data_IF_865250136410
#
_entry.id   IF_865250136410
#
_cell.length_a   1.000
_cell.length_b   1.000
_cell.length_c   1.000
_cell.angle_alpha   90.00
_cell.angle_beta   90.00
_cell.angle_gamma   90.00
#
_symmetry.space_group_name_H-M   'P 1'
#
loop_
_entity.id
_entity.type
_entity.pdbx_description
1 polymer ?
#
# COMPACT_ATOMS: atom_id res chain seq x y z
N UNK A 1 41.74 67.46 -4.02
CA UNK A 1 41.63 66.77 -2.98
C UNK A 1 40.14 66.84 -2.46
N UNK A 2 39.62 65.52 -2.72
CA UNK A 2 38.02 65.90 -2.26
C UNK A 2 37.62 64.52 -2.03
N UNK A 3 37.60 63.89 -0.62
CA UNK A 3 37.10 62.28 -0.46
C UNK A 3 36.01 62.39 -0.23
N UNK A 4 35.07 62.25 -0.78
CA UNK A 4 33.61 61.74 -0.58
C UNK A 4 33.23 60.69 0.20
N UNK A 5 33.22 60.68 1.69
CA UNK A 5 32.83 59.76 2.52
C UNK A 5 31.30 59.42 2.43
N UNK A 6 30.62 58.39 1.57
CA UNK A 6 29.50 58.07 1.72
C UNK A 6 29.28 56.90 2.77
N UNK A 7 28.37 57.82 3.80
CA UNK A 7 28.09 56.72 5.12
C UNK A 7 27.16 55.49 4.12
N UNK A 8 27.24 54.31 4.17
CA UNK A 8 25.85 53.81 3.53
C UNK A 8 25.87 52.85 5.31
N UNK A 9 24.99 53.55 5.77
CA UNK A 9 23.57 52.54 6.78
C UNK A 9 23.25 51.76 6.62
N UNK A 10 23.80 50.22 6.86
CA UNK A 10 23.31 49.10 6.28
C UNK A 10 21.96 48.67 7.98
N UNK A 11 20.69 49.15 7.78
CA UNK A 11 20.32 48.43 8.84
C UNK A 11 20.39 46.60 8.36
N UNK A 12 20.96 45.90 9.17
CA UNK A 12 21.13 44.76 9.19
C UNK A 12 19.55 44.62 10.29
N UNK A 13 18.47 44.61 9.61
CA UNK A 13 17.23 43.74 10.04
C UNK A 13 17.45 41.96 10.07
N UNK A 14 18.13 42.14 11.36
CA UNK A 14 18.20 40.54 12.16
C UNK A 14 16.89 40.30 12.40
N UNK A 15 16.03 39.46 11.14
CA UNK A 15 15.25 38.33 11.28
C UNK A 15 16.12 37.17 12.12
N UNK A 16 15.48 36.87 13.56
CA UNK A 16 16.10 35.86 14.30
C UNK A 16 15.23 34.49 13.12
N UNK A 17 15.59 33.83 11.80
CA UNK A 17 15.19 32.89 11.73
C UNK A 17 15.69 31.60 12.76
N UNK A 18 14.99 31.57 13.41
CA UNK A 18 14.73 30.66 14.78
C UNK A 18 14.62 28.85 13.83
N UNK A 19 15.75 28.53 12.97
CA UNK A 19 15.87 27.62 12.53
C UNK A 19 15.79 26.24 13.19
N UNK A 20 14.51 25.76 13.78
CA UNK A 20 14.28 23.99 14.33
C UNK A 20 13.72 23.49 12.78
N UNK A 21 13.96 23.40 12.11
CA UNK A 21 13.38 22.08 11.11
C UNK A 21 12.03 21.45 11.26
N UNK A 22 11.45 21.17 9.98
CA UNK A 22 9.92 20.47 9.72
C UNK A 22 10.24 19.20 9.94
N UNK A 23 9.48 18.73 11.17
CA UNK A 23 9.28 17.67 11.61
C UNK A 23 8.12 16.74 11.36
N UNK A 24 7.99 15.52 11.00
CA UNK A 24 6.61 14.74 10.68
C UNK A 24 6.33 13.76 12.10
N UNK A 25 4.68 14.04 12.65
CA UNK A 25 4.64 13.42 13.63
C UNK A 25 4.32 11.57 13.10
N UNK A 26 5.12 10.48 13.68
CA UNK A 26 5.10 9.51 13.21
C UNK A 26 4.00 8.60 14.45
N UNK A 27 3.43 8.66 15.11
CA UNK A 27 2.67 8.23 16.57
C UNK A 27 1.66 9.09 16.14
N UNK A 28 0.12 8.43 15.64
CA UNK A 28 -1.34 8.80 15.66
C UNK A 28 -1.56 9.12 17.19
N UNK A 29 -2.42 10.00 17.33
CA UNK A 29 -3.32 10.65 18.59
C UNK A 29 -1.88 11.22 19.75
N UNK A 30 -0.63 11.39 19.54
CA UNK A 30 0.54 11.99 19.60
C UNK A 30 -0.02 13.33 21.02
N UNK A 31 0.04 13.19 22.09
CA UNK A 31 -0.55 14.17 22.99
C UNK A 31 0.51 15.69 22.82
N UNK A 32 0.36 17.01 22.46
CA UNK A 32 0.95 17.74 22.99
C UNK A 32 0.58 18.47 24.48
N UNK A 33 1.70 18.64 25.10
CA UNK A 33 2.04 18.77 26.44
C UNK A 33 2.10 20.18 26.47
N UNK A 34 1.28 21.00 27.72
CA UNK A 34 1.51 22.26 28.15
C UNK A 34 2.97 22.32 28.51
N UNK A 35 3.37 21.22 29.81
CA UNK A 35 5.03 21.18 30.04
C UNK A 35 5.25 20.15 29.17
N UNK A 36 6.97 19.76 29.63
CA UNK A 36 7.83 18.92 29.13
C UNK A 36 7.78 17.51 30.32
N UNK A 37 6.44 17.09 30.36
CA UNK A 37 5.83 16.27 31.44
C UNK A 37 4.65 15.42 30.89
N UNK A 38 4.55 14.03 31.05
CA UNK A 38 3.39 12.85 30.44
C UNK A 38 1.86 13.72 31.26
N UNK A 39 2.52 14.28 32.63
CA UNK A 39 0.92 14.09 33.47
C UNK A 39 0.71 15.61 33.10
N UNK A 40 1.13 16.42 32.18
CA UNK A 40 0.62 17.80 31.78
C UNK A 40 -0.36 17.71 31.12
N UNK A 41 -1.20 18.80 31.48
CA UNK A 41 -2.09 18.84 30.34
C UNK A 41 -2.30 18.63 28.98
N UNK A 42 -2.97 17.97 28.10
CA UNK A 42 -2.85 17.72 27.29
C UNK A 42 -3.60 18.76 26.31
N UNK A 43 -3.28 19.62 25.37
CA UNK A 43 -3.47 21.13 24.89
C UNK A 43 -4.11 20.43 23.82
N UNK A 44 -3.22 19.25 23.14
CA UNK A 44 -4.02 19.14 21.19
C UNK A 44 -3.85 17.67 21.36
N UNK A 45 -4.29 16.65 20.84
CA UNK A 45 -3.63 15.30 20.03
C UNK A 45 -3.17 15.80 18.28
N UNK A 46 -2.17 15.37 18.44
CA UNK A 46 -1.23 15.25 17.24
C UNK A 46 -1.61 14.21 15.89
N UNK A 47 -2.03 14.48 14.76
CA UNK A 47 -2.16 13.08 13.64
C UNK A 47 -0.97 12.77 13.71
N UNK A 48 -1.09 11.87 12.86
CA UNK A 48 0.12 10.63 12.07
C UNK A 48 0.38 11.89 10.40
N UNK A 49 1.81 11.90 9.81
CA UNK A 49 2.16 12.48 9.82
C UNK A 49 1.76 14.15 9.68
N UNK A 50 1.56 14.74 10.73
CA UNK A 50 1.11 16.25 10.75
C UNK A 50 2.67 16.85 10.80
N UNK A 51 2.93 17.73 9.74
CA UNK A 51 3.98 18.46 10.27
C UNK A 51 4.33 19.30 10.98
N UNK A 52 5.12 19.28 11.72
CA UNK A 52 5.26 20.47 12.99
C UNK A 52 6.25 21.14 13.26
N UNK A 53 7.04 22.20 13.50
CA UNK A 53 7.94 23.38 13.38
C UNK A 53 8.54 23.12 14.70
N UNK A 54 9.86 22.90 14.96
CA UNK A 54 10.52 22.89 15.99
C UNK A 54 10.91 24.32 16.65
N UNK A 55 11.03 24.74 17.65
CA UNK A 55 11.15 26.14 18.13
C UNK A 55 12.29 26.37 18.82
N UNK A 56 12.87 25.34 19.37
CA UNK A 56 14.08 24.95 20.20
C UNK A 56 15.03 23.75 19.86
N UNK A 57 15.85 24.11 19.14
CA UNK A 57 17.34 23.04 19.25
C UNK A 57 18.40 23.15 20.58
N UNK A 58 18.24 24.00 21.40
CA UNK A 58 18.78 24.20 22.35
C UNK A 58 18.61 23.77 23.63
N UNK A 59 16.88 22.66 23.66
CA UNK A 59 17.32 22.63 24.99
C UNK A 59 17.90 21.24 25.12
N UNK A 60 18.12 20.77 26.54
CA UNK A 60 18.77 19.29 27.00
C UNK A 60 17.83 18.34 27.61
N UNK A 61 16.46 18.59 27.09
CA UNK A 61 15.35 17.37 27.57
C UNK A 61 15.65 16.57 26.20
N UNK A 62 16.60 15.76 26.34
CA UNK A 62 16.26 14.45 25.07
C UNK A 62 14.73 13.94 25.03
N UNK A 63 13.64 13.78 25.81
CA UNK A 63 12.71 13.47 25.48
C UNK A 63 11.91 14.13 25.25
N UNK A 64 11.62 15.20 25.35
CA UNK A 64 10.55 16.00 25.20
C UNK A 64 11.19 17.25 23.77
N UNK A 65 10.37 17.68 22.83
CA UNK A 65 10.86 18.69 22.13
C UNK A 65 9.45 19.91 21.97
N UNK A 66 9.99 21.09 21.89
CA UNK A 66 9.61 21.98 21.70
C UNK A 66 8.86 22.28 20.76
N UNK A 67 7.16 22.11 20.10
CA UNK A 67 7.22 22.26 18.70
C UNK A 67 6.11 23.17 18.65
N UNK A 68 5.62 24.06 17.32
CA UNK A 68 4.60 24.20 16.75
C UNK A 68 3.56 23.99 15.71
N UNK A 69 2.36 24.01 15.55
CA UNK A 69 1.44 23.17 14.82
C UNK A 69 1.48 24.32 13.74
N UNK A 70 0.61 23.82 12.82
CA UNK A 70 -0.05 24.52 11.58
C UNK A 70 -0.70 25.83 11.88
N UNK A 71 -1.15 25.86 13.05
CA UNK A 71 -1.80 27.01 13.73
C UNK A 71 -1.60 27.96 14.28
N UNK A 72 -0.05 27.56 15.01
CA UNK A 72 0.65 28.19 15.66
C UNK A 72 0.89 27.42 17.13
N UNK A 73 -0.40 26.27 17.54
CA UNK A 73 -0.17 26.44 18.54
C UNK A 73 1.17 25.72 18.39
N UNK A 74 1.65 26.25 19.90
CA UNK A 74 2.67 25.14 20.55
C UNK A 74 2.37 24.56 21.89
N UNK A 75 3.59 23.42 22.24
CA UNK A 75 4.05 22.85 23.67
C UNK A 75 5.02 21.43 23.28
N UNK A 76 4.91 20.57 23.94
CA UNK A 76 5.54 19.79 24.36
C UNK A 76 5.36 18.72 23.82
N UNK A 77 6.18 17.80 23.31
CA UNK A 77 5.54 16.02 22.05
C UNK A 77 7.22 15.36 22.60
N UNK A 78 7.08 13.88 22.88
CA UNK A 78 8.02 13.05 23.03
C UNK A 78 8.77 12.89 21.78
N UNK A 79 9.79 13.31 21.88
CA UNK A 79 10.92 13.19 21.18
C UNK A 79 10.83 11.75 19.85
N UNK A 80 10.54 10.65 20.51
CA UNK A 80 10.48 9.73 19.90
C UNK A 80 9.51 9.72 18.94
N UNK A 81 8.10 10.10 19.21
CA UNK A 81 7.08 10.56 17.92
C UNK A 81 7.62 11.57 17.03
N UNK A 82 8.70 12.16 16.56
CA UNK A 82 8.86 13.18 15.92
C UNK A 82 10.18 12.75 15.06
N UNK A 83 10.08 12.82 13.91
CA UNK A 83 10.68 12.23 12.90
C UNK A 83 11.41 13.85 12.35
N UNK A 84 12.57 13.72 11.66
CA UNK A 84 13.64 15.09 11.14
C UNK A 84 13.07 14.50 9.19
N UNK A 85 12.07 15.21 8.87
CA UNK A 85 12.12 15.30 7.39
C UNK A 85 13.14 15.72 6.11
N UNK A 86 14.13 16.27 6.89
CA UNK A 86 15.50 16.29 5.56
C UNK A 86 16.29 15.46 6.17
N UNK A 87 15.61 14.51 6.82
CA UNK A 87 16.67 13.20 7.13
C UNK A 87 16.62 12.51 5.85
N UNK A 88 17.96 11.96 4.81
CA UNK A 88 17.69 10.93 4.30
C UNK A 88 17.32 9.63 4.36
N UNK A 89 16.21 9.18 3.68
CA UNK A 89 15.25 7.85 3.80
C UNK A 89 13.84 8.09 4.74
N UNK A 90 14.03 9.16 4.63
CA UNK A 90 12.63 9.41 6.04
C UNK A 90 11.41 8.75 5.60
N UNK A 91 10.95 8.10 3.81
CA UNK A 91 9.99 7.33 3.71
C UNK A 91 10.10 5.73 4.28
N UNK A 92 11.13 5.27 4.69
CA UNK A 92 11.80 4.04 4.89
C UNK A 92 11.24 4.38 6.68
N UNK A 93 11.40 5.49 7.22
CA UNK A 93 11.07 5.10 8.57
C UNK A 93 9.49 5.50 9.04
N UNK A 94 9.18 6.17 7.69
CA UNK A 94 7.62 6.53 7.82
C UNK A 94 6.89 5.07 7.71
N UNK A 95 7.02 4.09 6.51
CA UNK A 95 6.98 2.99 5.86
C UNK A 95 6.92 1.98 7.35
N UNK A 96 8.12 1.45 8.14
CA UNK A 96 8.35 0.83 9.43
C UNK A 96 7.56 1.23 10.46
N UNK A 97 7.00 2.26 10.49
CA UNK A 97 6.02 2.55 11.79
C UNK A 97 4.33 2.45 10.88
N UNK A 98 4.25 2.75 9.82
CA UNK A 98 3.01 2.15 9.39
C UNK A 98 2.72 0.45 9.50
N UNK A 99 3.96 -0.26 9.34
CA UNK A 99 4.01 -1.32 9.22
C UNK A 99 3.87 -1.93 10.81
N UNK A 100 4.45 -1.43 11.54
CA UNK A 100 4.46 -1.49 12.86
C UNK A 100 3.08 -1.26 13.59
N UNK A 101 2.13 -0.73 12.84
CA UNK A 101 0.53 -0.14 13.37
C UNK A 101 -0.13 -1.40 12.72
N UNK A 102 -0.09 -1.57 11.75
CA UNK A 102 -0.93 -2.58 10.59
C UNK A 102 -0.79 -3.58 11.01
N UNK A 103 0.31 -4.28 11.75
CA UNK A 103 1.18 -5.49 12.40
C UNK A 103 -0.01 -5.84 13.86
N UNK A 104 0.52 -4.50 14.47
CA UNK A 104 0.30 -4.75 16.12
C UNK A 104 -1.24 -4.59 16.83
N UNK A 105 -1.76 -5.62 17.69
CA UNK A 105 -3.01 -5.97 18.18
C UNK A 105 -3.44 -4.41 18.81
N UNK A 106 -2.49 -3.54 19.27
CA UNK A 106 -3.09 -2.80 20.14
C UNK A 106 -3.74 -1.45 19.58
N UNK A 107 -3.25 -1.38 17.97
CA UNK A 107 -3.74 -0.37 17.23
C UNK A 107 -4.87 -0.65 16.77
N UNK A 108 -6.08 0.31 17.20
CA UNK A 108 -7.23 0.96 16.96
C UNK A 108 -7.54 1.47 15.72
N UNK A 109 -9.01 1.59 15.27
CA UNK A 109 -9.92 2.04 14.02
C UNK A 109 -9.18 3.75 14.40
N UNK A 110 -8.60 4.44 15.12
CA UNK A 110 -8.54 6.10 15.13
C UNK A 110 -7.51 6.26 14.63
N UNK A 111 -6.58 5.68 15.20
CA UNK A 111 -5.02 5.52 14.96
C UNK A 111 -4.96 4.89 13.04
N UNK A 112 -5.14 3.86 12.43
CA UNK A 112 -5.45 3.37 11.10
C UNK A 112 -6.01 4.98 10.65
N UNK A 113 -7.35 5.32 11.04
CA UNK A 113 -7.35 6.96 10.21
C UNK A 113 -6.91 7.92 10.05
N UNK A 114 -5.89 8.03 11.13
CA UNK A 114 -5.10 8.64 10.68
C UNK A 114 -4.21 8.30 9.74
N UNK A 115 -3.59 7.39 10.15
CA UNK A 115 -2.73 6.79 9.15
C UNK A 115 -3.12 7.11 7.59
N UNK A 116 -4.34 6.50 7.28
CA UNK A 116 -5.29 6.55 6.00
C UNK A 116 -4.89 8.08 5.50
N UNK A 117 -5.68 8.84 6.42
CA UNK A 117 -5.54 10.36 5.91
C UNK A 117 -4.26 11.12 5.37
N UNK A 118 -3.41 10.95 5.99
CA UNK A 118 -2.45 11.27 5.56
C UNK A 118 -1.64 10.95 4.38
N UNK A 119 -1.71 9.16 4.19
CA UNK A 119 -1.28 8.12 3.18
C UNK A 119 -2.24 8.78 1.71
N UNK A 120 -3.84 9.41 2.02
CA UNK A 120 -4.51 9.91 1.44
C UNK A 120 -4.21 11.71 0.75
N UNK A 121 -3.36 12.30 1.67
CA UNK A 121 -3.26 13.48 1.20
C UNK A 121 -1.42 13.44 0.93
N UNK A 122 -0.78 12.20 0.74
CA UNK A 122 0.65 12.35 -0.01
C UNK A 122 0.20 12.41 -1.52
N UNK A 123 1.21 13.35 -2.18
CA UNK A 123 1.03 13.64 -3.72
C UNK A 123 3.03 13.85 -4.04
N UNK A 124 2.96 12.94 -5.25
CA UNK A 124 3.79 12.64 -6.20
C UNK A 124 4.49 14.18 -6.35
N UNK A 125 5.85 14.28 -6.24
CA UNK A 125 7.18 15.43 -6.19
C UNK A 125 6.71 16.96 -5.25
N UNK A 126 6.15 16.19 -4.47
CA UNK A 126 6.27 17.23 -2.86
C UNK A 126 7.36 16.41 -2.21
N UNK A 127 7.02 15.90 -1.40
CA UNK A 127 7.93 14.95 -0.26
C UNK A 127 8.29 13.59 -0.79
N UNK A 128 7.72 13.01 -1.74
CA UNK A 128 8.44 11.42 -2.23
C UNK A 128 8.02 11.63 -3.46
N UNK A 129 9.31 11.21 -3.59
CA UNK A 129 9.36 10.89 -5.61
C UNK A 129 9.60 8.97 -5.90
N UNK A 130 9.28 9.28 -7.10
CA UNK A 130 9.34 7.22 -7.80
C UNK A 130 8.82 6.59 -7.31
N UNK A 131 9.86 5.47 -6.71
CA UNK A 131 9.30 4.38 -6.18
C UNK A 131 8.84 4.65 -4.04
N UNK A 132 9.25 5.35 -4.24
CA UNK A 132 8.91 6.18 -2.47
C UNK A 132 7.34 6.40 -2.48
N UNK A 133 7.05 7.57 -3.42
CA UNK A 133 5.11 7.41 -3.63
C UNK A 133 4.36 6.30 -4.14
N UNK A 134 5.30 4.94 -4.93
CA UNK A 134 4.21 4.47 -5.46
C UNK A 134 4.10 3.27 -4.17
N UNK A 135 5.06 2.87 -3.04
CA UNK A 135 5.11 2.62 -1.80
C UNK A 135 3.99 2.87 -1.16
N UNK A 136 3.88 4.06 -0.62
CA UNK A 136 2.80 4.61 0.29
C UNK A 136 1.45 4.77 -0.55
N UNK A 137 1.50 4.91 -1.88
CA UNK A 137 0.00 5.17 -2.69
C UNK A 137 -0.38 3.05 -2.50
N UNK A 138 0.47 2.36 -2.31
CA UNK A 138 0.46 0.90 -1.79
C UNK A 138 -0.15 0.55 -0.58
N UNK A 139 0.80 1.32 0.65
CA UNK A 139 0.66 1.19 1.62
C UNK A 139 -1.22 2.13 2.20
N UNK A 140 -1.58 2.81 1.14
CA UNK A 140 -2.91 3.61 1.63
C UNK A 140 -3.85 2.45 1.95
N UNK A 141 -4.01 1.26 0.45
CA UNK A 141 -4.55 0.91 0.43
C UNK A 141 -5.00 -0.27 1.32
N UNK A 142 -3.58 -1.01 1.51
CA UNK A 142 -3.00 -2.01 2.80
C UNK A 142 -3.64 -1.45 4.24
N UNK A 143 -3.35 -0.25 4.52
CA UNK A 143 -4.23 0.34 5.84
C UNK A 143 -6.19 0.14 5.51
N UNK A 144 -6.62 0.63 4.33
CA UNK A 144 -7.90 0.40 3.95
C UNK A 144 -8.88 -0.92 4.00
N UNK A 145 -7.79 -2.12 3.84
CA UNK A 145 -8.10 -3.25 3.71
C UNK A 145 -8.34 -3.38 5.18
N UNK A 146 -7.39 -3.06 6.30
CA UNK A 146 -7.03 -3.55 7.66
C UNK A 146 -8.51 -2.29 8.62
N UNK A 147 -8.59 -1.36 7.93
CA UNK A 147 -9.86 -0.48 8.88
C UNK A 147 -11.37 -1.18 8.01
N UNK A 148 -11.10 -2.04 6.92
CA UNK A 148 -12.32 -3.12 6.29
C UNK A 148 -12.84 -4.07 7.64
N UNK A 149 -11.35 -5.18 7.60
CA UNK A 149 -11.93 -5.37 8.49
C UNK A 149 -12.14 -5.44 10.29
N UNK A 150 -11.46 -4.53 10.58
CA UNK A 150 -11.95 -3.87 12.04
C UNK A 150 -13.16 -3.66 11.81
N UNK A 151 -14.09 -2.93 11.19
CA UNK A 151 -15.28 -2.12 10.81
C UNK A 151 -16.53 -3.38 10.71
N UNK A 152 -15.43 -4.35 10.20
CA UNK A 152 -16.51 -6.02 10.08
C UNK A 152 -16.09 -7.19 11.37
N UNK A 153 -15.28 -7.10 12.16
CA UNK A 153 -15.08 -7.65 13.31
C UNK A 153 -16.36 -7.46 14.04
N UNK A 154 -17.30 -7.71 14.54
CA UNK A 154 -18.42 -7.61 15.49
C UNK A 154 -19.46 -7.05 15.03
N UNK A 155 -20.67 -7.06 15.04
CA UNK A 155 -21.86 -6.77 14.83
C UNK A 155 -22.05 -5.21 15.79
N UNK A 156 -22.01 -4.19 15.08
CA UNK A 156 -22.10 -2.64 16.15
C UNK A 156 -22.61 -1.93 14.93
N UNK A 157 -23.65 -1.77 15.43
CA UNK A 157 -24.68 -0.23 14.86
C UNK A 157 -23.37 0.83 14.12
N UNK A 158 -22.76 1.45 15.35
CA UNK A 158 -21.81 2.89 14.58
C UNK A 158 -20.55 1.76 13.67
N UNK A 159 -20.02 1.15 13.79
CA UNK A 159 -19.39 0.23 12.55
C UNK A 159 -19.73 -0.08 11.49
N UNK A 160 -20.94 -0.25 11.39
CA UNK A 160 -22.00 -0.62 10.26
C UNK A 160 -21.87 0.97 9.62
N UNK A 161 -22.75 2.15 10.32
CA UNK A 161 -22.51 3.31 9.65
C UNK A 161 -21.80 3.64 8.96
N UNK A 162 -20.18 3.64 9.58
CA UNK A 162 -18.77 3.85 9.41
C UNK A 162 -18.75 3.23 8.46
N UNK A 163 -19.04 1.75 8.21
CA UNK A 163 -18.35 1.18 6.99
C UNK A 163 -19.05 1.72 5.75
N UNK A 164 -20.54 1.70 5.56
CA UNK A 164 -21.10 2.47 4.74
C UNK A 164 -20.76 3.78 4.12
N UNK A 165 -20.01 4.68 5.10
CA UNK A 165 -19.83 5.75 4.28
C UNK A 165 -18.17 5.62 3.55
N UNK A 166 -17.63 4.38 4.40
CA UNK A 166 -16.20 4.64 3.74
C UNK A 166 -16.54 3.60 2.32
N UNK A 167 -17.70 2.92 2.33
CA UNK A 167 -17.75 2.38 0.23
C UNK A 167 -18.62 3.40 0.03
N UNK A 168 -19.45 4.30 0.55
CA UNK A 168 -19.56 5.24 -0.53
C UNK A 168 -18.60 6.50 -0.71
N UNK A 169 -17.85 6.40 -0.06
CA UNK A 169 -16.33 7.85 -0.42
C UNK A 169 -15.36 7.11 -1.05
N UNK A 170 -15.45 5.75 -1.45
CA UNK A 170 -14.22 4.80 -1.84
C UNK A 170 -14.98 3.93 -2.70
N UNK A 171 -15.87 4.40 -3.45
CA UNK A 171 -16.40 3.47 -4.06
C UNK A 171 -16.20 2.09 -5.53
N UNK A 172 -14.60 3.56 -6.07
CA UNK A 172 -14.14 2.49 -7.04
C UNK A 172 -12.96 1.62 -6.27
N UNK A 173 -12.66 2.09 -4.96
CA UNK A 173 -11.52 1.16 -4.29
C UNK A 173 -12.29 -0.02 -3.65
N UNK A 174 -13.52 -0.08 -3.37
CA UNK A 174 -14.33 -0.89 -2.22
C UNK A 174 -15.74 -1.60 -2.96
N UNK A 175 -14.93 -3.26 -3.38
CA UNK A 175 -16.26 -4.03 -3.63
C UNK A 175 -17.30 -4.23 -2.32
N UNK A 176 -18.72 -3.19 -2.40
CA UNK A 176 -19.78 -3.69 -1.11
C UNK A 176 -20.37 -5.22 -1.12
N UNK A 177 -20.19 -5.48 -0.08
CA UNK A 177 -20.63 -6.97 0.10
C UNK A 177 -21.07 -7.33 1.73
N UNK A 178 -21.08 -8.52 2.37
CA UNK A 178 -21.02 -9.15 3.41
C UNK A 178 -20.05 -10.34 3.55
N UNK A 179 -18.57 -10.31 3.54
CA UNK A 179 -17.86 -9.14 3.82
C UNK A 179 -17.69 -8.17 2.91
N UNK A 180 -17.29 -6.79 2.91
CA UNK A 180 -16.90 -5.93 1.89
C UNK A 180 -15.19 -5.85 1.34
N UNK A 181 -15.03 -5.78 0.13
CA UNK A 181 -13.35 -5.84 -0.13
C UNK A 181 -13.17 -4.99 -0.66
N UNK A 182 -11.87 -5.14 -0.49
CA UNK A 182 -10.99 -4.08 -1.71
C UNK A 182 -10.92 -4.81 -3.05
N UNK A 183 -11.30 -4.03 -3.73
CA UNK A 183 -11.33 -4.11 -5.46
C UNK A 183 -10.13 -4.01 -6.24
N UNK A 184 -9.75 -5.55 -6.47
CA UNK A 184 -7.99 -6.28 -6.79
C UNK A 184 -7.74 -5.41 -7.67
N UNK A 185 -8.66 -4.07 -8.49
CA UNK A 185 -8.19 -3.58 -9.94
C UNK A 185 -7.10 -2.39 -9.13
N UNK A 186 -7.30 -2.13 -7.75
CA UNK A 186 -6.82 -0.84 -7.74
C UNK A 186 -5.28 -1.30 -7.92
N UNK A 187 -4.75 -2.71 -6.93
CA UNK A 187 -3.63 -2.91 -7.16
C UNK A 187 -3.18 -3.48 -8.92
N UNK A 188 -4.08 -4.36 -9.64
CA UNK A 188 -3.91 -4.24 -10.83
C UNK A 188 -3.60 -3.22 -11.53
N UNK A 189 -4.29 -1.82 -11.64
CA UNK A 189 -3.98 -0.64 -11.77
C UNK A 189 -2.19 -0.33 -12.13
N UNK A 190 -1.93 0.13 -10.36
CA UNK A 190 -0.80 0.07 -10.15
C UNK A 190 0.27 -0.40 -10.54
N UNK A 191 0.47 -2.35 -10.72
CA UNK A 191 0.99 -2.74 -11.25
C UNK A 191 1.24 -2.46 -12.75
N UNK A 192 -0.07 -2.38 -13.27
CA UNK A 192 0.42 -2.31 -14.74
C UNK A 192 1.00 -0.85 -15.54
N UNK A 193 0.29 0.38 -14.51
CA UNK A 193 1.11 1.95 -14.30
C UNK A 193 2.75 1.68 -14.39
N UNK A 194 3.12 0.81 -13.15
CA UNK A 194 4.47 0.91 -12.89
C UNK A 194 4.98 -1.15 -12.89
N UNK A 195 4.88 -1.40 -14.38
CA UNK A 195 5.64 -2.49 -14.85
C UNK A 195 6.95 -2.91 -14.76
N UNK A 196 7.73 -1.58 -14.93
CA UNK A 196 9.22 -1.70 -14.49
C UNK A 196 9.90 -0.95 -13.35
N UNK A 197 8.85 -1.18 -12.65
CA UNK A 197 9.25 -0.86 -10.97
C UNK A 197 9.11 -2.03 -10.32
N UNK A 198 9.81 -1.88 -9.13
CA UNK A 198 9.83 -2.72 -7.71
C UNK A 198 8.68 -2.07 -7.17
N UNK A 199 8.28 -1.63 -6.65
CA UNK A 199 6.92 -1.55 -6.00
C UNK A 199 5.35 -1.82 -7.16
N UNK A 200 5.48 -1.60 -8.20
CA UNK A 200 4.58 -2.28 -9.36
C UNK A 200 4.74 -3.48 -9.44
N UNK A 201 5.65 -4.16 -8.87
CA UNK A 201 5.91 -6.18 -8.80
C UNK A 201 4.90 -5.70 -7.85
N UNK A 202 5.50 -5.62 -6.47
CA UNK A 202 4.53 -6.08 -5.42
C UNK A 202 3.46 -5.31 -5.23
N UNK A 203 2.81 -4.66 -6.30
CA UNK A 203 1.02 -4.20 -5.85
C UNK A 203 0.57 -5.42 -7.61
N UNK A 204 1.03 -5.72 -7.97
CA UNK A 204 0.80 -7.02 -9.09
C UNK A 204 0.84 -8.18 -7.96
N UNK A 205 1.65 -8.37 -6.82
CA UNK A 205 1.21 -9.18 -5.87
C UNK A 205 0.11 -9.30 -5.32
N UNK A 206 0.20 -8.27 -4.25
CA UNK A 206 -1.11 -7.81 -3.80
C UNK A 206 -2.51 -8.13 -4.56
N UNK A 207 -2.52 -7.79 -6.11
CA UNK A 207 -3.44 -7.95 -6.90
C UNK A 207 -3.86 -9.25 -6.87
N UNK A 208 -2.84 -10.10 -7.09
CA UNK A 208 -3.00 -11.82 -6.90
C UNK A 208 -3.87 -12.29 -5.82
N UNK A 209 -3.49 -11.63 -4.63
CA UNK A 209 -3.87 -11.96 -3.40
C UNK A 209 -5.19 -11.61 -3.33
N UNK A 210 -5.69 -10.36 -3.68
CA UNK A 210 -6.52 -10.02 -3.40
C UNK A 210 -7.78 -10.08 -4.68
N UNK A 211 -7.18 -10.71 -5.51
CA UNK A 211 -8.07 -11.09 -6.52
C UNK A 211 -9.24 -12.70 -5.83
N UNK A 212 -10.62 -12.97 -5.79
CA UNK A 212 -11.51 -14.09 -5.50
C UNK A 212 -10.84 -15.17 -5.47
N UNK A 213 -10.63 -15.83 -5.28
CA UNK A 213 -10.47 -17.38 -5.68
C UNK A 213 -11.57 -18.20 -5.84
N UNK A 214 -11.99 -18.76 -6.86
CA UNK A 214 -13.09 -19.47 -7.58
C UNK A 214 -12.31 -21.18 -6.99
N UNK A 215 -13.63 -21.94 -6.57
CA UNK A 215 -13.06 -23.15 -6.13
C UNK A 215 -13.26 -23.98 -7.30
N UNK A 216 -12.68 -24.43 -8.25
CA UNK A 216 -12.72 -24.77 -9.42
C UNK A 216 -13.08 -26.67 -9.35
N UNK A 217 -12.92 -27.14 -8.02
CA UNK A 217 -12.66 -28.64 -7.37
C UNK A 217 -11.42 -28.98 -8.38
N UNK A 218 -12.13 -29.84 -9.91
CA UNK A 218 -11.24 -30.69 -10.68
C UNK A 218 -11.00 -30.38 -11.80
N UNK A 219 -12.50 -29.30 -11.58
CA UNK A 219 -12.70 -28.86 -13.74
C UNK A 219 -11.44 -27.38 -13.72
N UNK A 220 -10.52 -28.78 -15.59
CA UNK A 220 -9.42 -28.07 -15.48
C UNK A 220 -9.98 -26.21 -16.46
N UNK A 221 -11.15 -26.30 -16.99
CA UNK A 221 -10.89 -24.42 -17.61
C UNK A 221 -11.40 -23.98 -16.48
N UNK A 222 -12.75 -24.63 -15.69
CA UNK A 222 -12.12 -22.96 -14.33
C UNK A 222 -11.29 -22.62 -14.03
N UNK A 223 -10.15 -24.15 -13.58
CA UNK A 223 -8.95 -23.35 -12.94
C UNK A 223 -7.84 -22.25 -14.19
N UNK A 224 -8.07 -22.47 -15.43
CA UNK A 224 -7.34 -22.11 -16.43
C UNK A 224 -7.43 -20.35 -16.60
N UNK A 225 -9.52 -20.03 -16.32
CA UNK A 225 -10.02 -19.30 -16.92
C UNK A 225 -9.73 -18.56 -15.12
N UNK A 226 -9.36 -19.03 -13.92
CA UNK A 226 -8.95 -18.07 -12.74
C UNK A 226 -7.53 -17.84 -12.98
N UNK A 227 -6.79 -18.72 -13.09
CA UNK A 227 -5.53 -18.45 -13.49
C UNK A 227 -4.90 -16.77 -14.39
N UNK A 228 -5.80 -17.24 -14.95
CA UNK A 228 -5.80 -15.78 -16.23
C UNK A 228 -6.39 -14.47 -15.65
N UNK A 229 -7.41 -14.67 -14.43
CA UNK A 229 -7.58 -13.24 -13.79
C UNK A 229 -6.58 -12.98 -12.56
N UNK A 230 -5.48 -13.94 -12.61
CA UNK A 230 -4.93 -13.68 -11.32
C UNK A 230 -3.13 -13.91 -11.43
N UNK A 231 -2.65 -15.07 -11.39
CA UNK A 231 -1.42 -15.18 -11.62
C UNK A 231 -0.71 -15.22 -12.73
N UNK A 232 -1.43 -15.47 -14.12
CA UNK A 232 -1.11 -15.58 -15.64
C UNK A 232 -0.87 -13.91 -15.48
N UNK A 233 -1.88 -13.06 -15.57
CA UNK A 233 -2.26 -11.97 -15.36
C UNK A 233 -0.55 -11.21 -14.90
N UNK A 234 -0.51 -11.16 -13.43
CA UNK A 234 1.02 -11.34 -13.19
C UNK A 234 1.98 -12.04 -13.56
N UNK A 235 2.28 -12.99 -14.14
CA UNK A 235 3.03 -13.37 -15.47
C UNK A 235 3.49 -12.26 -16.70
N UNK A 236 1.99 -11.92 -17.34
CA UNK A 236 2.03 -11.33 -18.17
C UNK A 236 2.97 -9.60 -17.67
N UNK A 237 2.15 -8.93 -16.58
CA UNK A 237 3.03 -8.17 -15.88
C UNK A 237 4.54 -8.05 -15.64
N UNK A 238 4.36 -8.75 -15.26
CA UNK A 238 5.89 -8.92 -14.39
C UNK A 238 6.61 -10.10 -14.37
N UNK A 239 7.06 -10.50 -16.35
CA UNK A 239 7.38 -11.81 -16.09
C UNK A 239 8.91 -12.60 -15.20
N UNK A 240 9.55 -11.16 -15.09
CA UNK A 240 10.77 -11.24 -14.27
C UNK A 240 10.64 -11.11 -12.60
N UNK A 241 9.18 -10.55 -12.44
CA UNK A 241 8.82 -10.06 -10.86
C UNK A 241 9.98 -10.97 -10.12
N UNK A 242 9.72 -10.45 -8.70
CA UNK A 242 10.29 -11.25 -7.38
C UNK A 242 9.65 -12.70 -6.77
N UNK A 243 7.99 -12.66 -7.53
CA UNK A 243 7.35 -13.94 -7.59
C UNK A 243 6.93 -14.62 -8.48
N UNK A 244 7.68 -14.13 -9.67
CA UNK A 244 7.39 -14.87 -10.98
C UNK A 244 7.58 -16.44 -10.70
N UNK A 245 8.94 -16.79 -10.65
CA UNK A 245 9.21 -18.43 -10.65
C UNK A 245 8.04 -19.01 -9.36
N UNK A 246 7.39 -18.35 -8.35
CA UNK A 246 6.77 -18.87 -7.59
C UNK A 246 5.30 -19.69 -7.93
N UNK A 247 4.75 -18.73 -8.55
CA UNK A 247 3.62 -18.34 -9.12
C UNK A 247 3.17 -19.49 -10.06
N UNK A 248 4.53 -19.33 -11.41
CA UNK A 248 4.76 -20.43 -12.46
C UNK A 248 4.76 -22.14 -11.85
N UNK A 249 5.43 -21.62 -10.54
CA UNK A 249 5.78 -23.07 -9.81
C UNK A 249 4.14 -23.74 -9.16
N UNK A 250 3.24 -22.48 -9.00
CA UNK A 250 2.08 -22.85 -8.25
C UNK A 250 1.01 -23.70 -9.95
N UNK A 251 0.99 -22.94 -10.51
CA UNK A 251 -0.09 -23.55 -11.74
C UNK A 251 0.45 -24.22 -12.30
N UNK A 252 1.74 -24.82 -12.41
CA UNK A 252 2.27 -25.99 -12.52
C UNK A 252 1.97 -27.24 -12.07
N UNK A 253 2.37 -26.93 -10.60
CA UNK A 253 1.83 -28.12 -9.60
C UNK A 253 0.32 -28.31 -9.45
N UNK A 254 -0.22 -27.62 -10.03
CA UNK A 254 -1.98 -27.98 -10.05
C UNK A 254 -2.11 -28.33 -11.35
N UNK A 255 -1.55 -27.75 -12.66
CA UNK A 255 -2.03 -28.56 -13.59
C UNK A 255 -1.44 -30.16 -13.71
N UNK A 256 -0.35 -30.40 -13.51
CA UNK A 256 0.19 -31.71 -12.69
C UNK A 256 -0.88 -32.59 -12.20
N UNK A 257 -1.74 -31.95 -11.37
CA UNK A 257 -2.10 -32.61 -10.24
C UNK A 257 -3.56 -32.84 -11.07
N UNK A 258 -4.26 -31.80 -11.64
CA UNK A 258 -5.33 -32.06 -12.99
C UNK A 258 -5.19 -33.08 -13.85
N UNK A 259 -3.91 -33.37 -14.00
CA UNK A 259 -3.79 -33.70 -15.62
C UNK A 259 -2.61 -35.02 -15.36
N UNK A 260 -2.80 -35.51 -14.44
CA UNK A 260 -2.17 -36.91 -13.40
C UNK A 260 -2.57 -38.06 -14.33
N UNK A 261 -4.08 -38.19 -14.75
CA UNK A 261 -4.62 -39.25 -15.00
C UNK A 261 -5.48 -38.69 -16.08
N UNK A 262 -5.29 -38.94 -17.34
CA UNK A 262 -5.90 -37.55 -18.34
C UNK A 262 -7.36 -38.87 -18.59
N UNK A 263 -7.92 -39.49 -18.19
CA UNK A 263 -8.99 -40.45 -18.49
C UNK A 263 -9.68 -40.10 -17.82
N UNK A 264 -9.05 -39.13 -17.02
CA UNK A 264 -10.27 -39.08 -15.64
C UNK A 264 -10.33 -37.46 -15.55
N UNK A 265 -9.83 -36.57 -16.13
CA UNK A 265 -9.60 -35.65 -16.50
C UNK A 265 -11.35 -34.79 -16.16
N UNK A 266 -11.87 -33.67 -15.63
CA UNK A 266 -13.26 -32.85 -15.72
C UNK A 266 -12.72 -31.56 -16.47
N UNK A 267 -13.32 -32.28 -17.73
CA UNK A 267 -13.43 -30.75 -18.96
C UNK A 267 -14.49 -30.11 -18.12
N UNK A 268 -15.18 -29.86 -16.97
CA UNK A 268 -16.26 -29.27 -16.75
C UNK A 268 -17.32 -28.50 -18.36
N UNK A 269 -18.43 -28.50 -17.72
CA UNK A 269 -19.21 -28.38 -18.62
C UNK A 269 -19.83 -27.35 -19.06
N UNK A 270 -19.95 -26.74 -20.33
CA UNK A 270 -20.14 -25.31 -21.16
C UNK A 270 -19.56 -25.43 -22.75
N UNK A 271 -20.13 -24.54 -23.42
CA UNK A 271 -19.65 -24.71 -24.85
C UNK A 271 -18.14 -23.69 -24.90
N UNK A 272 -18.29 -23.01 -23.98
CA UNK A 272 -16.64 -21.83 -23.72
C UNK A 272 -15.68 -22.10 -23.45
N UNK A 273 -15.57 -24.03 -23.65
CA UNK A 273 -13.98 -24.51 -23.03
C UNK A 273 -13.48 -24.36 -23.99
N UNK A 274 -13.75 -24.41 -25.42
CA UNK A 274 -12.58 -23.64 -26.24
C UNK A 274 -12.20 -22.93 -26.56
N UNK A 275 -12.81 -21.86 -26.85
CA UNK A 275 -12.54 -20.24 -26.15
C UNK A 275 -11.51 -20.04 -24.90
N UNK A 276 -11.85 -20.48 -24.01
CA UNK A 276 -10.83 -20.41 -22.73
C UNK A 276 -9.59 -21.23 -22.93
N UNK A 277 -9.47 -22.49 -23.30
CA UNK A 277 -8.25 -23.03 -23.75
C UNK A 277 -7.39 -21.81 -24.55
N UNK A 278 -7.96 -21.33 -26.05
CA UNK A 278 -7.09 -20.78 -26.97
C UNK A 278 -6.88 -19.25 -26.26
N UNK A 279 -7.61 -19.04 -25.94
CA UNK A 279 -7.18 -17.34 -24.64
C UNK A 279 -5.89 -17.43 -23.68
N UNK A 280 -6.37 -18.81 -23.39
CA UNK A 280 -5.10 -19.27 -22.37
C UNK A 280 -3.72 -19.53 -22.80
N UNK A 281 -4.18 -20.24 -23.77
CA UNK A 281 -3.04 -20.51 -24.90
C UNK A 281 -1.95 -19.54 -25.47
N UNK A 282 -3.03 -18.27 -25.78
CA UNK A 282 -2.43 -16.95 -26.23
C UNK A 282 -1.61 -16.12 -24.97
N UNK A 283 -2.37 -16.06 -23.89
CA UNK A 283 -1.75 -15.86 -23.28
C UNK A 283 -0.46 -16.25 -22.71
N UNK A 284 -0.39 -17.59 -22.48
CA UNK A 284 1.25 -17.94 -22.82
C UNK A 284 1.72 -17.39 -23.83
N UNK A 285 1.80 -17.77 -24.82
CA UNK A 285 2.55 -17.48 -26.04
C UNK A 285 3.14 -15.97 -25.51
N UNK A 286 2.54 -15.06 -25.05
CA UNK A 286 2.91 -13.93 -25.03
C UNK A 286 3.78 -13.59 -23.63
N UNK A 287 3.67 -14.35 -23.04
CA UNK A 287 5.34 -14.83 -21.91
C UNK A 287 6.47 -15.42 -22.50
N UNK A 288 7.37 -15.09 -21.98
CA UNK A 288 8.55 -15.62 -21.96
C UNK A 288 8.61 -17.12 -22.72
N UNK A 289 9.88 -17.69 -23.74
CA UNK A 289 9.31 -19.26 -23.83
C UNK A 289 9.33 -20.07 -22.71
N UNK A 290 10.33 -19.62 -21.32
CA UNK A 290 10.24 -20.69 -20.33
C UNK A 290 9.18 -20.90 -19.67
N UNK A 291 7.70 -20.54 -19.88
CA UNK A 291 6.38 -20.49 -19.30
C UNK A 291 6.27 -21.47 -20.12
N UNK A 292 6.30 -21.04 -21.41
CA UNK A 292 5.18 -21.89 -22.54
C UNK A 292 5.59 -23.06 -22.23
N UNK A 293 6.96 -23.21 -22.57
CA UNK A 293 7.63 -24.56 -22.66
C UNK A 293 7.23 -25.71 -21.20
N UNK A 294 7.05 -25.20 -20.25
CA UNK A 294 6.59 -25.61 -18.80
C UNK A 294 5.07 -26.10 -18.96
N UNK A 295 4.15 -25.31 -19.75
CA UNK A 295 3.03 -25.67 -19.43
C UNK A 295 2.30 -26.14 -20.81
N UNK A 296 3.33 -26.72 -21.98
CA UNK A 296 2.73 -27.27 -23.10
C UNK A 296 2.63 -28.54 -22.82
N UNK A 297 3.30 -29.33 -22.37
CA UNK A 297 2.62 -30.87 -22.30
C UNK A 297 1.48 -30.83 -21.20
N UNK A 298 1.25 -30.15 -20.48
CA UNK A 298 -0.15 -30.35 -19.89
C UNK A 298 -1.49 -29.81 -20.63
N UNK A 299 -1.39 -28.97 -21.78
CA UNK A 299 -2.05 -28.13 -22.21
C UNK A 299 -1.98 -29.30 -23.21
N UNK A 300 -1.05 -30.01 -23.64
CA UNK A 300 -1.54 -30.76 -25.07
C UNK A 300 -2.73 -32.43 -24.78
N UNK A 301 -1.81 -32.40 -23.02
CA UNK A 301 -3.25 -33.02 -22.38
C UNK A 301 -4.66 -33.20 -22.36
N UNK A 302 -4.61 -31.70 -21.82
CA UNK A 302 -5.90 -31.29 -21.96
C UNK A 302 -6.72 -31.05 -23.36
N UNK A 303 -6.17 -30.70 -24.13
CA UNK A 303 -6.67 -30.38 -25.52
C UNK A 303 -7.28 -31.98 -25.82
N UNK A 304 -6.00 -32.94 -25.64
CA UNK A 304 -6.89 -33.81 -26.35
C UNK A 304 -7.98 -34.58 -25.93
N UNK A 305 -7.79 -34.51 -24.77
CA UNK A 305 -8.88 -35.50 -23.78
C UNK A 305 -10.35 -35.00 -23.39
N UNK A 306 -10.28 -32.82 -23.71
CA UNK A 306 -11.40 -32.10 -23.27
C UNK A 306 -11.99 -31.59 -24.35
N UNK A 307 -11.15 -31.29 -25.74
CA UNK A 307 -11.13 -30.76 -27.00
C UNK A 307 -11.64 -31.31 -27.88
N UNK A 308 -10.73 -32.57 -28.21
CA UNK A 308 -11.00 -33.13 -29.15
C UNK A 308 -11.70 -34.43 -29.10
#
# INVERSE_FOLDING_TARGET
>A
MMRRIVLILIFFTSFPCLWGGDRLVLKPNSPLYLFPDKKSEILRRLSFGEIVQSKNERQNDRKFRFISDSSGLSGWVETQYLFDLEEKGAYKVILRSIDRMLYSTNTGLNELESVFQYLSSVEENKNYHGDEYIYLKIRRIVVLIRILEILQELENKRKESKLTDYISKHSEEIIPGKPAKINPEVFWKIGKDFRDKGPGDFAAFLGVKHTPEINCKRDVFCFLNEEKKRRIRYLQLHPNGNYANVFANQISKKLETLTKDPETIQCGKGESRKEIYESFRKDLQSLPYRYGRKYHNFLKIIHKECLQ
#
